data_IF_451360702225
#
_entry.id   IF_451360702225
#
_cell.length_a   1.000
_cell.length_b   1.000
_cell.length_c   1.000
_cell.angle_alpha   90.00
_cell.angle_beta   90.00
_cell.angle_gamma   90.00
#
_symmetry.space_group_name_H-M   'P 1'
#
loop_
_entity.id
_entity.type
_entity.pdbx_description
1 polymer ?
#
# COMPACT_ATOMS: atom_id res chain seq x y z
N UNK A 1 -3.90 -32.04 -1.52
CA UNK A 1 -4.09 -30.76 -1.75
C UNK A 1 -3.14 -29.51 -2.26
N UNK A 2 -2.67 -29.15 -3.94
CA UNK A 2 -2.14 -28.00 -3.62
C UNK A 2 -2.52 -26.95 -3.44
N UNK A 3 -2.35 -25.63 -2.66
CA UNK A 3 -2.33 -24.81 -2.79
C UNK A 3 -1.51 -23.72 -4.28
N UNK A 4 -2.35 -23.72 -5.11
CA UNK A 4 -2.25 -23.36 -6.15
C UNK A 4 -2.09 -21.85 -5.82
N UNK A 5 -0.65 -21.40 -5.42
CA UNK A 5 -0.47 -19.81 -4.94
C UNK A 5 -0.50 -19.28 -7.01
N UNK A 6 -1.94 -18.86 -6.42
CA UNK A 6 -2.49 -18.47 -8.14
C UNK A 6 -2.01 -16.96 -7.76
N UNK A 7 -0.60 -16.84 -8.49
CA UNK A 7 0.39 -15.49 -9.14
C UNK A 7 -0.70 -14.51 -9.66
N UNK A 8 -1.71 -14.09 -9.09
CA UNK A 8 -2.98 -12.88 -8.48
C UNK A 8 -2.14 -11.29 -9.00
N UNK A 9 -0.75 -11.51 -9.69
CA UNK A 9 -0.05 -10.36 -10.03
C UNK A 9 -0.86 -9.68 -11.22
N UNK A 10 -1.58 -10.74 -12.34
CA UNK A 10 -2.20 -10.45 -13.54
C UNK A 10 -3.86 -10.33 -13.10
N UNK A 11 -4.43 -10.15 -12.04
CA UNK A 11 -5.95 -9.81 -11.80
C UNK A 11 -6.06 -8.21 -11.95
N UNK A 12 -7.12 -7.79 -12.87
CA UNK A 12 -7.01 -6.67 -13.04
C UNK A 12 -7.28 -5.93 -11.02
N UNK A 13 -7.26 -4.69 -10.74
CA UNK A 13 -7.72 -4.26 -9.92
C UNK A 13 -9.14 -4.35 -10.08
N UNK A 14 -10.00 -4.82 -8.72
CA UNK A 14 -11.20 -4.42 -8.85
C UNK A 14 -11.64 -3.23 -8.48
N UNK A 15 -13.09 -2.94 -8.31
CA UNK A 15 -13.28 -1.25 -7.41
C UNK A 15 -12.99 -1.55 -6.11
N UNK A 16 -13.35 -2.57 -5.71
CA UNK A 16 -13.27 -2.89 -3.78
C UNK A 16 -11.72 -3.10 -3.61
N UNK A 17 -11.12 -3.41 -4.06
CA UNK A 17 -9.58 -3.22 -4.03
C UNK A 17 -8.64 -1.72 -4.36
N UNK A 18 -9.49 -1.07 -5.02
CA UNK A 18 -8.99 0.48 -5.11
C UNK A 18 -9.62 1.14 -4.12
N UNK A 19 -10.82 0.78 -3.41
CA UNK A 19 -11.43 1.06 -2.43
C UNK A 19 -10.43 1.13 -1.07
N UNK A 20 -9.78 -0.09 -0.82
CA UNK A 20 -8.89 -0.54 0.00
C UNK A 20 -7.52 0.08 0.09
N UNK A 21 -7.16 0.70 -1.19
CA UNK A 21 -5.47 0.89 -1.69
C UNK A 21 -6.29 2.67 -1.16
N UNK A 22 -7.18 2.84 -1.21
CA UNK A 22 -7.75 4.74 -1.08
C UNK A 22 -7.47 4.69 0.70
N UNK A 23 -8.60 3.49 1.08
CA UNK A 23 -8.63 3.80 2.72
C UNK A 23 -7.05 4.10 3.53
N UNK A 24 -6.31 2.97 2.83
CA UNK A 24 -4.90 3.45 3.78
C UNK A 24 -3.75 3.98 3.66
N UNK A 25 -4.36 4.94 1.82
CA UNK A 25 -3.49 6.18 1.63
C UNK A 25 -4.09 7.09 2.53
N UNK A 26 -5.39 6.78 2.88
CA UNK A 26 -6.14 8.49 3.35
C UNK A 26 -5.85 8.30 5.02
N UNK A 27 -5.57 7.15 5.50
CA UNK A 27 -5.00 7.37 6.78
C UNK A 27 -3.66 7.51 7.27
N UNK A 28 -3.06 7.06 5.89
CA UNK A 28 -1.56 7.52 6.08
C UNK A 28 -1.21 9.22 6.04
N UNK A 29 -2.26 9.81 4.64
CA UNK A 29 -2.68 11.49 4.39
C UNK A 29 -2.76 11.89 6.03
N UNK A 30 -3.47 11.52 6.42
CA UNK A 30 -4.37 12.23 7.90
C UNK A 30 -2.89 11.97 8.92
N UNK A 31 -2.40 10.55 8.97
CA UNK A 31 -1.35 10.71 10.16
C UNK A 31 -0.01 11.60 10.08
N UNK A 32 0.67 11.83 8.72
CA UNK A 32 1.63 13.03 8.31
C UNK A 32 1.21 13.94 7.73
N UNK A 33 -0.29 13.91 7.90
CA UNK A 33 -0.11 15.84 7.26
C UNK A 33 0.22 15.90 6.04
N UNK A 34 -0.02 14.86 5.15
CA UNK A 34 0.27 15.15 3.75
C UNK A 34 -0.61 15.44 3.12
N UNK A 35 -0.37 16.65 2.27
CA UNK A 35 -1.41 17.18 0.98
C UNK A 35 -1.78 16.20 0.05
N UNK A 36 -2.90 15.67 -0.36
CA UNK A 36 -3.47 14.99 -0.96
C UNK A 36 -3.30 14.90 -2.49
N UNK A 37 -2.77 16.31 -2.64
CA UNK A 37 -2.28 17.01 -4.15
C UNK A 37 -0.62 17.26 -4.04
N UNK A 38 -0.08 16.72 -3.10
CA UNK A 38 1.23 16.40 -2.89
C UNK A 38 1.66 15.54 -4.18
N UNK A 39 3.20 15.76 -4.40
CA UNK A 39 3.50 14.48 -5.58
C UNK A 39 4.02 13.24 -4.25
N UNK A 40 3.84 13.59 -3.18
CA UNK A 40 4.52 12.77 -2.26
C UNK A 40 2.91 11.58 -1.88
N UNK A 41 2.05 11.99 -2.10
CA UNK A 41 1.00 11.57 -1.77
C UNK A 41 0.65 10.39 -3.43
N UNK A 42 0.84 11.08 -4.35
CA UNK A 42 0.69 9.86 -5.55
C UNK A 42 1.86 9.27 -5.51
N UNK A 43 3.07 9.26 -5.02
CA UNK A 43 4.21 8.23 -4.61
C UNK A 43 3.66 7.18 -3.55
N UNK A 44 3.37 7.34 -2.72
CA UNK A 44 2.42 6.18 -1.98
C UNK A 44 1.65 5.94 -2.02
N UNK A 45 0.41 6.28 -3.26
CA UNK A 45 -0.60 5.82 -3.76
C UNK A 45 0.13 4.61 -4.85
N UNK A 46 1.02 4.90 -5.43
CA UNK A 46 1.68 4.23 -6.72
C UNK A 46 2.44 2.84 -6.12
N UNK A 47 3.17 3.08 -4.43
CA UNK A 47 3.78 2.25 -3.72
C UNK A 47 2.60 0.86 -3.15
N UNK A 48 1.34 1.39 -2.99
CA UNK A 48 0.58 0.91 -1.87
C UNK A 48 -0.04 0.18 -3.57
N UNK A 49 -0.56 0.10 -4.13
CA UNK A 49 -0.50 -0.46 -5.41
C UNK A 49 -0.16 -1.51 -5.89
N UNK A 50 1.08 -1.26 -6.20
CA UNK A 50 2.44 -2.39 -6.08
C UNK A 50 2.22 -3.44 -5.39
N UNK A 51 2.27 -2.79 -3.75
CA UNK A 51 2.19 -3.77 -3.01
C UNK A 51 0.94 -4.82 -2.68
N UNK A 52 -0.44 -4.02 -3.41
CA UNK A 52 -1.51 -4.89 -3.23
C UNK A 52 -1.84 -5.80 -4.47
N UNK A 53 -0.86 -5.54 -5.88
CA UNK A 53 -0.61 -6.29 -7.01
C UNK A 53 0.52 -7.62 -6.63
N UNK A 54 1.43 -7.28 -5.82
CA UNK A 54 2.04 -8.46 -4.99
C UNK A 54 1.77 -9.20 -3.89
N UNK A 55 -0.02 -9.21 -3.51
CA UNK A 55 -0.27 -9.75 -3.12
C UNK A 55 -0.70 -9.36 -1.54
N UNK A 56 -0.13 -8.44 -1.08
CA UNK A 56 -0.02 -7.20 -0.07
C UNK A 56 -1.24 -6.56 0.26
N UNK A 57 -2.43 -7.28 1.06
CA UNK A 57 -4.01 -7.05 0.83
C UNK A 57 -3.99 -6.58 2.48
N UNK A 58 -3.28 -6.27 3.56
CA UNK A 58 -2.99 -6.08 4.96
C UNK A 58 -2.98 -4.49 4.79
N UNK A 59 -3.65 -3.95 5.61
CA UNK A 59 -3.32 -2.62 5.77
C UNK A 59 -2.40 -2.06 6.47
N UNK A 60 -1.88 -2.67 7.48
CA UNK A 60 -0.42 -2.58 8.72
C UNK A 60 0.64 -3.01 7.82
N UNK A 61 0.43 -4.11 7.00
CA UNK A 61 1.85 -4.83 6.41
C UNK A 61 1.74 -3.50 4.89
N UNK A 62 0.94 -3.02 4.40
CA UNK A 62 1.14 -2.12 3.42
C UNK A 62 2.21 -0.75 4.01
N UNK A 63 1.07 -0.64 5.28
CA UNK A 63 1.78 0.60 5.74
C UNK A 63 3.62 0.76 6.41
N UNK A 64 3.76 -0.67 7.27
CA UNK A 64 5.47 -0.88 7.40
C UNK A 64 6.19 -1.18 6.23
N UNK A 65 5.60 -1.52 4.96
CA UNK A 65 6.25 -1.54 3.82
C UNK A 65 6.14 0.06 3.00
N UNK A 66 5.61 0.67 3.52
CA UNK A 66 5.28 2.21 3.10
C UNK A 66 6.07 2.94 3.88
N UNK A 67 6.33 2.84 4.85
CA UNK A 67 7.13 3.32 6.52
C UNK A 67 8.81 2.75 5.71
N UNK A 68 8.84 2.13 5.55
CA UNK A 68 10.76 1.47 5.26
C UNK A 68 10.63 1.99 3.61
N UNK A 69 9.79 1.90 2.59
CA UNK A 69 9.95 2.67 1.25
C UNK A 69 10.21 3.64 1.04
N UNK A 70 9.73 4.40 2.53
CA UNK A 70 9.83 6.19 2.65
C UNK A 70 11.50 6.35 3.21
N UNK A 71 12.05 5.58 3.91
CA UNK A 71 12.88 5.34 5.20
C UNK A 71 12.78 5.74 6.05
N UNK A 72 11.59 6.19 6.61
CA UNK A 72 11.08 5.29 8.15
C UNK A 72 11.56 4.25 8.12
N UNK A 73 12.70 3.77 8.67
CA UNK A 73 12.62 3.07 9.38
C UNK A 73 12.61 3.34 10.93
N UNK A 74 11.40 2.42 11.64
CA UNK A 74 11.84 2.33 13.17
C UNK A 74 12.77 2.13 13.34
N UNK A 75 13.75 2.88 13.96
CA UNK A 75 15.35 2.54 14.14
C UNK A 75 14.72 2.00 15.38
N UNK A 76 16.16 0.87 15.56
CA UNK A 76 16.08 -0.12 16.18
C UNK A 76 17.17 0.25 17.02
N UNK A 77 16.02 0.32 18.74
CA UNK A 77 17.08 0.97 19.83
C UNK A 77 18.14 0.04 20.14
#
# INVERSE_FOLDING_TARGET
>A
MSHKRYSRRDEPLHSTDLSVCHRVLDHIRNEQEIDASSDESERIASIIIEFYRQGVRDEKQLRALIDTARGFTPRPA
#
